data_IF_170928960464
#
_entry.id   IF_170928960464
#
_cell.length_a   1.000
_cell.length_b   1.000
_cell.length_c   1.000
_cell.angle_alpha   90.00
_cell.angle_beta   90.00
_cell.angle_gamma   90.00
#
_symmetry.space_group_name_H-M   'P 1'
#
loop_
_entity.id
_entity.type
_entity.pdbx_description
1 polymer ?
#
# COMPACT_ATOMS: atom_id res chain seq x y z
N UNK A 1 -47.73 -33.98 11.42
CA UNK A 1 -49.18 -33.20 10.47
C UNK A 1 -48.40 -31.71 11.47
N UNK A 2 -48.64 -30.69 10.55
CA UNK A 2 -48.82 -30.31 8.66
C UNK A 2 -48.93 -28.76 8.97
N UNK A 3 -47.71 -28.20 7.51
CA UNK A 3 -48.02 -26.85 7.50
C UNK A 3 -49.24 -26.23 7.19
N UNK A 4 -49.48 -25.32 7.00
CA UNK A 4 -49.16 -23.94 5.80
C UNK A 4 -48.31 -22.82 6.22
N UNK A 5 -48.03 -22.00 5.55
CA UNK A 5 -47.58 -21.61 4.32
C UNK A 5 -48.73 -20.41 3.53
N UNK A 6 -48.03 -19.31 3.45
CA UNK A 6 -48.93 -18.18 2.75
C UNK A 6 -48.30 -16.94 3.23
N UNK A 7 -47.17 -16.30 2.44
CA UNK A 7 -46.90 -15.18 1.53
C UNK A 7 -48.63 -14.71 1.04
N UNK A 8 -47.89 -12.66 0.99
CA UNK A 8 -48.35 -12.08 0.03
C UNK A 8 -49.12 -10.62 0.26
N UNK A 9 -48.40 -9.77 -0.13
CA UNK A 9 -47.59 -9.01 -1.24
C UNK A 9 -48.85 -7.81 -1.56
N UNK A 10 -47.88 -6.77 -1.80
CA UNK A 10 -48.59 -5.84 -2.87
C UNK A 10 -48.78 -4.61 -1.74
N UNK A 11 -49.03 -3.20 -1.63
CA UNK A 11 -48.66 -2.33 -2.80
C UNK A 11 -48.41 -1.06 -2.29
N UNK A 12 -47.13 -0.22 -2.70
CA UNK A 12 -47.79 1.04 -2.51
C UNK A 12 -47.07 1.76 -3.53
N UNK A 13 -48.36 2.15 -4.26
CA UNK A 13 -48.62 2.94 -5.46
C UNK A 13 -47.70 4.25 -5.77
N UNK A 14 -47.51 4.76 -7.23
CA UNK A 14 -46.94 5.45 -7.37
C UNK A 14 -47.10 7.29 -6.69
N UNK A 15 -46.40 8.19 -6.66
CA UNK A 15 -46.92 9.17 -6.87
C UNK A 15 -45.42 9.89 -6.65
N UNK A 16 -45.54 10.64 -8.53
CA UNK A 16 -44.01 11.40 -9.24
C UNK A 16 -44.40 12.77 -8.37
N UNK A 17 -42.65 12.94 -7.78
CA UNK A 17 -42.13 14.52 -7.92
C UNK A 17 -41.08 14.32 -8.66
N UNK A 18 -40.98 15.60 -9.76
CA UNK A 18 -39.92 15.39 -10.50
C UNK A 18 -39.34 16.55 -10.38
N UNK A 19 -37.60 16.14 -10.00
CA UNK A 19 -36.75 17.37 -9.95
C UNK A 19 -35.17 16.59 -9.99
N UNK A 20 -35.25 16.97 -11.62
CA UNK A 20 -33.97 16.30 -12.31
C UNK A 20 -32.45 16.95 -11.52
N UNK A 21 -32.26 15.78 -10.78
CA UNK A 21 -30.60 16.42 -10.53
C UNK A 21 -30.28 14.34 -10.88
N UNK A 22 -30.00 14.13 -12.17
CA UNK A 22 -29.17 13.20 -12.64
C UNK A 22 -27.78 12.95 -11.74
N UNK A 23 -28.15 12.05 -11.03
CA UNK A 23 -27.17 10.81 -9.95
C UNK A 23 -27.00 9.90 -10.61
N UNK A 24 -25.94 9.59 -11.08
CA UNK A 24 -25.74 8.47 -12.16
C UNK A 24 -24.86 7.50 -10.96
N UNK A 25 -26.11 6.65 -10.44
CA UNK A 25 -25.73 5.57 -9.53
C UNK A 25 -24.69 5.09 -10.25
N UNK A 26 -23.35 4.68 -10.07
CA UNK A 26 -22.15 3.97 -11.01
C UNK A 26 -22.98 2.49 -10.44
N UNK A 27 -23.09 1.67 -12.16
CA UNK A 27 -23.11 0.63 -11.49
C UNK A 27 -22.34 -0.31 -10.77
N UNK A 28 -22.77 -1.17 -9.39
CA UNK A 28 -21.71 -2.43 -8.65
C UNK A 28 -21.39 -3.10 -9.63
N UNK A 29 -20.12 -3.31 -9.63
CA UNK A 29 -19.17 -4.16 -10.63
C UNK A 29 -19.95 -5.45 -10.28
N UNK A 30 -20.40 -6.41 -11.95
CA UNK A 30 -20.88 -7.33 -11.74
C UNK A 30 -20.00 -8.91 -10.73
N UNK A 31 -21.09 -9.41 -9.40
CA UNK A 31 -20.22 -10.46 -8.65
C UNK A 31 -19.36 -11.22 -9.44
N UNK A 32 -18.01 -11.27 -9.53
CA UNK A 32 -16.77 -11.87 -9.92
C UNK A 32 -17.34 -13.78 -9.78
N UNK A 33 -18.16 -14.52 -10.57
CA UNK A 33 -18.17 -15.34 -10.52
C UNK A 33 -16.91 -16.53 -11.05
N UNK A 34 -15.74 -15.55 -11.34
CA UNK A 34 -14.60 -15.64 -11.77
C UNK A 34 -12.68 -15.82 -11.08
N UNK A 35 -13.68 -16.26 -9.80
CA UNK A 35 -12.42 -16.49 -8.86
C UNK A 35 -12.97 -18.36 -8.51
N UNK A 36 -13.57 -19.02 -9.46
CA UNK A 36 -13.93 -20.93 -8.99
C UNK A 36 -13.16 -21.21 -10.18
N UNK A 37 -12.28 -22.32 -9.71
CA UNK A 37 -12.06 -23.27 -10.86
C UNK A 37 -13.03 -23.58 -11.66
N UNK A 38 -13.25 -23.89 -12.94
CA UNK A 38 -14.06 -24.77 -13.96
C UNK A 38 -14.10 -26.07 -13.54
N UNK A 39 -12.86 -26.85 -12.37
CA UNK A 39 -12.31 -27.85 -12.80
C UNK A 39 -12.72 -28.72 -11.58
N UNK A 40 -12.18 -28.00 -10.27
CA UNK A 40 -12.29 -28.31 -9.10
C UNK A 40 -13.53 -27.40 -8.54
N UNK A 41 -13.76 -26.32 -8.34
CA UNK A 41 -15.21 -25.56 -7.88
C UNK A 41 -14.95 -25.08 -7.11
N UNK A 42 -13.39 -25.36 -6.89
CA UNK A 42 -12.86 -24.26 -4.99
C UNK A 42 -12.74 -22.60 -5.88
N UNK A 43 -13.24 -21.68 -4.59
CA UNK A 43 -12.52 -20.49 -5.06
C UNK A 43 -11.35 -20.34 -4.10
N UNK A 44 -11.36 -19.02 -4.78
CA UNK A 44 -10.05 -18.29 -4.00
C UNK A 44 -9.89 -18.42 -2.24
N UNK A 45 -11.36 -18.06 -1.89
CA UNK A 45 -11.69 -17.81 -0.58
C UNK A 45 -11.11 -19.14 0.24
N UNK A 46 -11.69 -20.05 -0.09
CA UNK A 46 -11.31 -21.26 0.96
C UNK A 46 -9.53 -21.55 0.93
N UNK A 47 -8.73 -21.16 0.13
CA UNK A 47 -7.33 -21.27 0.04
C UNK A 47 -6.25 -20.36 -0.42
N UNK A 48 -6.24 -19.22 0.18
CA UNK A 48 -5.66 -18.11 0.00
C UNK A 48 -4.03 -18.27 -1.45
N UNK A 49 -4.07 -19.70 -0.60
CA UNK A 49 -2.75 -19.80 -1.45
C UNK A 49 -2.83 -20.24 -3.08
N UNK A 50 -4.04 -20.58 -3.51
CA UNK A 50 -4.55 -20.86 -5.12
C UNK A 50 -4.12 -19.84 -6.09
N UNK A 51 -2.94 -19.95 -6.40
CA UNK A 51 -2.52 -19.70 -7.81
C UNK A 51 -3.54 -20.02 -9.01
N UNK A 52 -4.44 -18.81 -9.82
CA UNK A 52 -4.91 -19.09 -10.90
C UNK A 52 -4.14 -18.84 -12.21
N UNK A 53 -4.29 -20.05 -13.03
CA UNK A 53 -3.10 -19.76 -14.26
C UNK A 53 -3.99 -19.84 -15.75
N UNK A 54 -3.54 -19.06 -16.28
CA UNK A 54 -3.78 -18.82 -17.59
C UNK A 54 -3.43 -18.72 -19.16
N UNK A 55 -3.62 -19.50 -19.83
CA UNK A 55 -3.19 -20.29 -21.09
C UNK A 55 -3.57 -18.38 -22.41
N UNK A 56 -2.48 -18.27 -23.17
CA UNK A 56 -2.07 -17.04 -23.95
C UNK A 56 -3.02 -17.41 -25.28
N UNK A 57 -3.57 -18.82 -25.36
CA UNK A 57 -4.31 -18.79 -26.61
C UNK A 57 -5.82 -19.00 -26.15
N UNK A 58 -6.04 -19.02 -24.96
CA UNK A 58 -7.86 -19.73 -24.53
C UNK A 58 -7.95 -18.30 -23.59
N UNK A 59 -7.52 -17.63 -22.78
CA UNK A 59 -7.63 -16.84 -21.67
C UNK A 59 -8.63 -17.45 -20.51
N UNK A 60 -8.47 -18.68 -20.17
CA UNK A 60 -9.17 -18.80 -18.76
C UNK A 60 -8.80 -19.42 -17.86
N UNK A 61 -9.29 -19.02 -16.95
CA UNK A 61 -8.54 -19.40 -15.57
C UNK A 61 -8.76 -21.03 -14.81
N UNK A 62 -7.27 -21.49 -14.38
CA UNK A 62 -7.04 -22.31 -13.67
C UNK A 62 -6.52 -22.49 -12.55
N UNK A 63 -7.12 -23.42 -11.92
CA UNK A 63 -6.28 -23.71 -10.84
C UNK A 63 -4.88 -24.37 -10.65
N UNK A 64 -3.22 -23.89 -10.01
CA UNK A 64 -2.70 -24.70 -10.47
C UNK A 64 -2.02 -26.04 -10.82
N UNK A 65 -2.88 -26.53 -9.15
CA UNK A 65 -3.18 -28.59 -9.26
C UNK A 65 -3.89 -28.25 -10.25
N UNK A 66 -5.29 -28.40 -10.73
CA UNK A 66 -5.74 -28.38 -12.08
C UNK A 66 -4.72 -28.60 -13.44
N UNK A 67 -4.50 -27.96 -13.56
CA UNK A 67 -3.58 -27.71 -15.10
C UNK A 67 -2.20 -28.34 -15.08
N UNK A 68 -1.66 -29.30 -13.55
CA UNK A 68 -0.70 -29.54 -13.72
C UNK A 68 -1.07 -31.20 -14.03
N UNK A 69 -2.67 -31.33 -13.59
CA UNK A 69 -2.97 -32.71 -13.41
C UNK A 69 -3.89 -33.07 -14.19
N UNK A 70 -4.07 -32.20 -15.38
CA UNK A 70 -4.93 -32.34 -16.68
C UNK A 70 -3.89 -32.30 -17.92
N UNK A 71 -2.93 -31.68 -17.72
CA UNK A 71 -1.34 -31.26 -18.58
C UNK A 71 -0.56 -32.20 -18.68
N UNK A 72 -0.15 -32.88 -17.81
CA UNK A 72 0.80 -33.43 -17.24
C UNK A 72 0.99 -34.84 -17.99
N UNK A 73 -0.14 -35.22 -18.43
CA UNK A 73 -0.22 -36.90 -19.08
C UNK A 73 0.12 -36.56 -20.84
N UNK A 74 -0.38 -34.73 -21.29
CA UNK A 74 0.33 -34.98 -22.57
C UNK A 74 -0.64 -33.54 -22.71
N UNK A 75 -0.43 -32.78 -24.46
CA UNK A 75 -0.94 -31.52 -25.06
C UNK A 75 -2.97 -32.16 -24.46
N UNK A 76 -3.44 -31.84 -24.12
CA UNK A 76 -5.07 -31.69 -23.54
C UNK A 76 -6.05 -30.88 -24.27
N UNK A 77 -7.27 -31.02 -24.50
CA UNK A 77 -7.72 -29.50 -24.41
C UNK A 77 -8.46 -28.87 -23.70
N UNK A 78 -8.92 -27.18 -23.72
CA UNK A 78 -8.94 -26.80 -22.43
C UNK A 78 -10.54 -27.51 -22.15
N UNK A 79 -10.74 -27.53 -20.07
CA UNK A 79 -12.24 -28.25 -20.03
C UNK A 79 -13.02 -27.35 -19.90
N UNK A 80 -12.92 -25.97 -20.78
CA UNK A 80 -13.88 -25.01 -20.45
C UNK A 80 -15.19 -25.38 -21.28
N UNK A 81 -16.44 -24.89 -21.04
CA UNK A 81 -17.39 -25.07 -22.20
C UNK A 81 -17.52 -24.23 -22.92
N UNK A 82 -17.24 -24.83 -23.84
CA UNK A 82 -17.46 -24.15 -25.19
C UNK A 82 -15.62 -23.82 -26.09
N UNK A 83 -14.69 -24.44 -25.59
CA UNK A 83 -12.73 -24.29 -25.29
C UNK A 83 -12.77 -25.38 -26.32
N UNK A 84 -12.41 -25.56 -27.13
CA UNK A 84 -11.59 -27.08 -27.70
C UNK A 84 -10.21 -26.96 -28.38
N UNK A 85 -9.71 -25.62 -27.62
CA UNK A 85 -8.22 -25.49 -28.27
C UNK A 85 -7.62 -26.42 -27.33
N UNK A 86 -6.64 -26.99 -28.24
CA UNK A 86 -5.40 -27.41 -27.80
C UNK A 86 -4.00 -27.38 -26.57
N UNK A 87 -3.79 -27.43 -25.66
CA UNK A 87 -2.95 -26.41 -24.97
C UNK A 87 -1.91 -27.17 -24.31
N UNK A 88 -0.82 -26.75 -24.32
CA UNK A 88 0.54 -27.32 -23.56
C UNK A 88 0.53 -26.14 -21.84
N UNK A 89 1.67 -27.30 -21.30
CA UNK A 89 1.65 -27.00 -19.85
C UNK A 89 2.96 -25.96 -19.50
N UNK A 90 3.66 -25.45 -20.79
CA UNK A 90 4.37 -24.16 -21.07
C UNK A 90 3.59 -22.95 -20.60
N UNK A 91 2.36 -23.23 -21.93
CA UNK A 91 1.74 -22.16 -22.07
C UNK A 91 0.89 -21.33 -20.95
N UNK A 92 1.25 -22.03 -19.44
CA UNK A 92 0.22 -21.60 -18.50
C UNK A 92 1.28 -20.18 -18.28
N UNK A 93 1.19 -18.53 -17.88
CA UNK A 93 1.08 -17.96 -17.09
C UNK A 93 0.07 -17.58 -15.98
N UNK A 94 0.82 -17.05 -14.86
CA UNK A 94 -0.03 -16.73 -13.67
C UNK A 94 -0.37 -15.21 -13.96
N UNK A 95 -1.49 -14.80 -14.03
CA UNK A 95 -2.44 -13.37 -14.52
C UNK A 95 -1.53 -12.50 -13.39
N UNK A 96 -1.64 -11.61 -13.69
CA UNK A 96 -1.05 -9.82 -13.54
C UNK A 96 -2.73 -9.49 -12.75
N UNK A 97 -3.06 -9.07 -13.57
CA UNK A 97 -4.34 -8.31 -13.40
C UNK A 97 -5.36 -9.18 -13.60
N UNK A 98 -6.66 -8.95 -12.29
CA UNK A 98 -8.33 -9.32 -11.97
C UNK A 98 -9.05 -9.78 -13.46
N UNK A 99 -8.35 -8.82 -14.57
CA UNK A 99 -9.21 -8.38 -15.69
C UNK A 99 -8.54 -9.51 -17.08
N UNK A 100 -9.18 -10.27 -17.66
CA UNK A 100 -8.52 -11.34 -18.59
C UNK A 100 -8.72 -10.48 -19.97
N UNK A 101 -9.81 -9.62 -19.54
CA UNK A 101 -9.59 -8.51 -20.99
C UNK A 101 -8.13 -7.51 -20.98
N UNK A 102 -7.79 -7.00 -20.05
CA UNK A 102 -6.86 -6.16 -20.12
C UNK A 102 -5.00 -7.37 -20.12
N UNK A 103 -5.15 -8.38 -19.35
CA UNK A 103 -4.31 -9.46 -19.94
C UNK A 103 -3.79 -9.87 -21.58
N UNK A 104 -5.14 -9.68 -22.30
CA UNK A 104 -4.86 -10.34 -23.37
C UNK A 104 -4.17 -9.19 -24.26
N UNK A 105 -5.17 -7.87 -23.98
CA UNK A 105 -4.41 -6.32 -24.43
C UNK A 105 -3.17 -6.79 -24.24
N UNK A 106 -2.52 -6.48 -22.98
CA UNK A 106 -0.77 -6.49 -22.64
C UNK A 106 -0.35 -7.42 -23.31
N UNK A 107 -0.72 -8.56 -24.10
CA UNK A 107 0.27 -9.73 -24.02
C UNK A 107 -0.10 -9.41 -25.87
N UNK A 108 -0.98 -8.50 -26.49
CA UNK A 108 -0.70 -8.71 -27.57
C UNK A 108 0.16 -6.95 -28.06
N UNK A 109 -0.50 -6.18 -27.10
CA UNK A 109 0.88 -5.16 -26.85
C UNK A 109 2.08 -5.47 -27.22
N UNK A 110 2.77 -6.56 -25.91
CA UNK A 110 3.81 -6.46 -26.26
C UNK A 110 4.51 -7.19 -27.30
N UNK A 111 3.42 -8.20 -27.91
CA UNK A 111 3.55 -8.46 -29.19
C UNK A 111 4.04 -7.56 -30.55
N UNK A 112 2.91 -6.89 -30.26
CA UNK A 112 3.33 -5.75 -31.09
C UNK A 112 4.39 -5.26 -31.27
N UNK A 113 5.03 -4.51 -29.70
CA UNK A 113 5.87 -3.33 -29.52
C UNK A 113 7.24 -4.48 -29.87
N UNK A 114 6.92 -5.71 -29.20
CA UNK A 114 8.48 -6.36 -30.16
C UNK A 114 8.88 -6.30 -31.16
N UNK A 115 7.40 -6.12 -32.09
CA UNK A 115 8.00 -6.05 -33.94
C UNK A 115 8.47 -4.85 -33.69
N UNK A 116 7.20 -3.84 -33.45
CA UNK A 116 7.37 -2.35 -33.85
C UNK A 116 8.38 -1.71 -32.84
N UNK A 117 9.62 -1.93 -32.79
CA UNK A 117 10.64 -1.31 -32.01
C UNK A 117 11.46 -0.45 -32.49
N UNK A 118 11.17 1.05 -32.86
CA UNK A 118 11.51 2.09 -33.55
C UNK A 118 11.56 3.13 -32.37
N UNK A 119 12.73 3.44 -32.32
CA UNK A 119 12.38 4.94 -31.29
C UNK A 119 12.52 6.09 -31.38
N UNK A 120 12.10 6.99 -30.91
CA UNK A 120 12.14 8.49 -31.26
C UNK A 120 12.79 9.07 -32.24
N UNK A 121 14.55 8.59 -31.64
CA UNK A 121 15.42 8.90 -32.54
C UNK A 121 15.65 7.99 -33.90
N UNK A 122 14.66 7.34 -34.92
CA UNK A 122 14.93 7.19 -35.81
C UNK A 122 13.79 7.88 -36.70
N UNK A 123 13.53 8.77 -36.52
CA UNK A 123 12.33 9.61 -36.97
C UNK A 123 13.14 11.25 -37.25
N UNK A 124 12.77 11.59 -38.42
CA UNK A 124 13.73 12.90 -38.74
C UNK A 124 12.20 14.19 -38.09
N UNK A 125 11.41 13.17 -37.84
CA UNK A 125 10.45 14.68 -36.74
C UNK A 125 9.27 14.07 -35.87
N UNK A 126 9.38 14.88 -35.11
CA UNK A 126 8.36 14.00 -33.66
C UNK A 126 6.86 13.58 -34.40
N UNK A 127 5.79 14.56 -35.48
CA UNK A 127 4.76 14.83 -36.18
C UNK A 127 4.91 13.04 -36.48
N UNK A 128 6.35 12.66 -37.46
CA UNK A 128 6.22 11.53 -38.18
C UNK A 128 6.37 9.93 -37.08
N UNK A 129 6.54 10.37 -35.95
CA UNK A 129 6.59 9.39 -34.92
C UNK A 129 5.50 9.25 -34.46
N UNK A 130 4.84 10.27 -34.16
CA UNK A 130 3.71 10.39 -33.63
C UNK A 130 2.44 9.53 -34.29
N UNK A 131 2.73 9.98 -36.07
CA UNK A 131 1.81 8.96 -36.93
C UNK A 131 1.94 7.53 -37.20
N UNK A 132 2.85 7.48 -36.71
CA UNK A 132 3.95 5.80 -36.88
C UNK A 132 2.88 5.33 -35.33
N UNK A 133 3.33 6.01 -33.72
CA UNK A 133 2.94 5.59 -33.09
C UNK A 133 1.18 5.29 -32.62
N UNK A 134 0.34 6.51 -33.84
CA UNK A 134 -0.81 6.33 -34.23
C UNK A 134 -1.46 4.59 -34.89
N UNK A 135 -0.17 4.63 -36.17
CA UNK A 135 -0.66 3.20 -37.01
C UNK A 135 -0.34 2.05 -35.94
N UNK A 136 0.46 2.03 -35.01
CA UNK A 136 0.73 0.84 -34.08
C UNK A 136 -0.45 0.49 -33.21
N UNK A 137 -1.32 1.92 -32.57
CA UNK A 137 -2.19 1.82 -31.97
C UNK A 137 -3.87 1.35 -32.44
N UNK A 138 -3.79 1.85 -33.40
CA UNK A 138 -4.97 1.26 -34.37
C UNK A 138 -4.88 -0.25 -35.18
N UNK A 139 -3.28 -0.81 -35.11
CA UNK A 139 -3.21 -1.98 -35.31
C UNK A 139 -3.41 -3.11 -33.99
N UNK A 140 -3.09 -2.46 -32.84
CA UNK A 140 -3.55 -3.25 -31.77
C UNK A 140 -4.36 -3.28 -31.32
N UNK A 141 -5.57 -2.21 -31.61
CA UNK A 141 -6.83 -1.92 -31.50
C UNK A 141 -7.72 -3.13 -32.01
N UNK A 142 -7.27 -2.97 -33.45
CA UNK A 142 -7.65 -4.17 -34.44
C UNK A 142 -7.74 -5.65 -33.95
N UNK A 143 -6.55 -5.80 -33.43
CA UNK A 143 -6.33 -6.85 -32.87
C UNK A 143 -7.05 -7.70 -31.44
N UNK A 144 -7.46 -6.45 -30.10
CA UNK A 144 -8.25 -6.77 -29.04
C UNK A 144 -9.71 -6.44 -29.58
N UNK A 145 -10.62 -5.71 -30.12
CA UNK A 145 -11.55 -5.35 -30.27
C UNK A 145 -11.88 -5.53 -32.03
N UNK A 146 -11.27 -5.78 -32.44
CA UNK A 146 -11.56 -5.63 -34.11
C UNK A 146 -12.43 -7.27 -34.75
N UNK A 147 -13.33 -6.75 -35.38
CA UNK A 147 -13.72 -8.23 -36.05
C UNK A 147 -13.18 -9.41 -36.24
N UNK A 148 -13.17 -10.46 -36.30
CA UNK A 148 -12.24 -11.72 -37.03
C UNK A 148 -12.14 -11.00 -38.45
N UNK A 149 -12.85 -10.66 -39.35
CA UNK A 149 -11.67 -10.21 -40.51
C UNK A 149 -10.69 -8.98 -40.05
N UNK A 150 -10.97 -8.00 -39.90
CA UNK A 150 -10.20 -7.08 -39.01
C UNK A 150 -9.06 -7.59 -38.18
N UNK A 151 -9.32 -8.76 -36.91
CA UNK A 151 -7.87 -8.81 -36.60
C UNK A 151 -6.97 -9.94 -37.84
N UNK A 152 -7.58 -10.76 -38.49
CA UNK A 152 -6.68 -11.64 -40.05
C UNK A 152 -6.34 -10.14 -40.70
N UNK A 153 -6.53 -9.28 -41.40
CA UNK A 153 -5.78 -8.15 -41.86
C UNK A 153 -4.71 -7.69 -41.16
N UNK A 154 -4.94 -7.47 -39.72
CA UNK A 154 -4.29 -7.26 -38.62
C UNK A 154 -2.58 -8.09 -38.64
N UNK A 155 -3.43 -9.14 -38.52
CA UNK A 155 -2.08 -10.73 -37.96
C UNK A 155 -1.25 -10.76 -39.34
N UNK A 156 -2.00 -10.04 -40.74
CA UNK A 156 -1.06 -10.32 -42.32
C UNK A 156 0.01 -9.05 -42.05
N UNK A 157 -0.57 -7.69 -41.78
CA UNK A 157 0.10 -6.46 -41.89
C UNK A 157 1.27 -6.91 -40.72
N UNK A 158 0.83 -7.12 -39.70
CA UNK A 158 2.18 -7.72 -38.17
C UNK A 158 3.09 -8.85 -39.38
N UNK A 159 2.94 -9.89 -39.51
CA UNK A 159 3.79 -10.64 -40.86
C UNK A 159 4.81 -10.01 -41.56
N UNK A 160 3.57 -9.35 -42.09
CA UNK A 160 4.69 -8.33 -43.85
C UNK A 160 5.62 -7.76 -43.19
N UNK A 161 5.34 -6.74 -41.73
CA UNK A 161 6.06 -5.86 -41.50
C UNK A 161 7.33 -6.90 -40.74
N UNK A 162 7.09 -7.37 -40.03
CA UNK A 162 8.46 -8.64 -39.27
C UNK A 162 8.95 -8.97 -40.37
N UNK A 163 8.60 -9.75 -41.56
CA UNK A 163 9.60 -9.81 -42.83
C UNK A 163 9.90 -8.61 -43.22
N UNK A 164 9.78 -7.15 -43.57
CA UNK A 164 10.44 -6.41 -44.51
C UNK A 164 11.66 -6.10 -43.41
N UNK A 165 11.03 -5.73 -42.15
CA UNK A 165 12.16 -5.45 -41.08
C UNK A 165 12.73 -5.84 -40.20
N UNK A 166 12.96 -7.71 -40.66
CA UNK A 166 13.15 -8.40 -39.68
C UNK A 166 15.15 -8.17 -39.18
N UNK A 167 15.95 -7.81 -40.12
CA UNK A 167 17.13 -7.51 -39.65
C UNK A 167 17.16 -5.88 -38.54
N UNK A 168 16.53 -4.94 -39.12
CA UNK A 168 16.35 -3.98 -37.88
C UNK A 168 15.82 -4.41 -36.39
N UNK A 169 14.75 -5.02 -36.56
CA UNK A 169 14.21 -5.52 -35.25
C UNK A 169 15.36 -6.54 -34.80
N UNK A 170 15.90 -6.94 -34.91
CA UNK A 170 17.01 -7.66 -34.19
C UNK A 170 18.08 -6.59 -33.92
N UNK A 171 18.37 -5.89 -34.91
CA UNK A 171 19.46 -4.69 -34.72
C UNK A 171 19.32 -4.25 -33.32
N UNK A 172 17.82 -3.86 -33.13
CA UNK A 172 17.39 -2.70 -32.41
C UNK A 172 17.09 -3.53 -30.83
N UNK A 173 16.67 -4.85 -30.66
CA UNK A 173 16.34 -5.61 -29.70
C UNK A 173 17.68 -5.77 -29.50
N UNK A 174 18.95 -5.66 -29.99
CA UNK A 174 20.38 -6.52 -29.11
C UNK A 174 20.72 -5.22 -28.47
N UNK A 175 20.39 -3.83 -29.14
CA UNK A 175 20.93 -2.71 -28.49
C UNK A 175 19.74 -2.51 -26.87
N UNK A 176 18.58 -2.85 -27.25
CA UNK A 176 17.78 -2.22 -25.84
C UNK A 176 18.29 -3.54 -25.17
N UNK A 177 18.72 -4.59 -25.13
CA UNK A 177 19.44 -6.03 -24.27
C UNK A 177 20.50 -4.77 -23.62
N UNK A 178 21.61 -4.03 -24.86
CA UNK A 178 22.99 -3.66 -24.22
C UNK A 178 22.85 -2.75 -23.22
N UNK A 179 21.40 -1.81 -23.68
CA UNK A 179 21.19 -0.67 -22.73
C UNK A 179 20.44 -1.02 -21.34
N UNK A 180 19.80 -2.17 -21.09
CA UNK A 180 19.09 -2.70 -20.10
C UNK A 180 19.76 -3.35 -19.33
N UNK A 181 20.47 -3.89 -19.89
CA UNK A 181 22.39 -4.90 -19.13
C UNK A 181 22.80 -3.52 -18.29
N UNK A 182 23.38 -2.49 -19.45
CA UNK A 182 24.30 -1.27 -18.85
C UNK A 182 23.84 -0.78 -17.65
N UNK A 183 21.89 -0.43 -17.64
CA UNK A 183 21.50 0.17 -16.53
C UNK A 183 21.33 -1.02 -15.09
N UNK A 184 21.12 -2.35 -15.16
CA UNK A 184 21.07 -3.67 -14.57
C UNK A 184 22.30 -3.21 -13.58
N UNK A 185 23.64 -3.28 -14.44
CA UNK A 185 24.57 -3.24 -14.13
C UNK A 185 25.06 -1.93 -12.92
N UNK A 186 24.27 -0.71 -13.44
CA UNK A 186 24.76 0.26 -13.04
C UNK A 186 23.56 0.47 -11.00
N UNK A 187 22.43 -0.07 -11.31
CA UNK A 187 22.14 -0.24 -9.79
C UNK A 187 22.61 -1.37 -9.05
N UNK A 188 22.90 -2.51 -9.61
CA UNK A 188 23.63 -3.26 -9.17
C UNK A 188 24.71 -2.82 -8.14
N UNK A 189 25.91 -2.08 -8.55
CA UNK A 189 27.27 -1.31 -8.54
C UNK A 189 26.70 -0.56 -7.23
N UNK A 190 25.87 0.22 -7.34
CA UNK A 190 25.01 1.54 -6.62
C UNK A 190 24.79 0.51 -5.21
N UNK A 191 23.45 -0.62 -5.62
CA UNK A 191 23.32 -1.38 -4.06
C UNK A 191 24.85 -1.74 -3.55
N UNK A 192 25.72 -2.38 -4.01
CA UNK A 192 26.72 -3.03 -4.03
C UNK A 192 27.83 -2.38 -2.85
N UNK A 193 28.01 -0.76 -3.72
CA UNK A 193 28.28 0.36 -2.95
C UNK A 193 27.72 0.70 -1.38
N UNK A 194 26.32 0.78 -1.56
CA UNK A 194 25.66 1.00 -0.43
C UNK A 194 25.27 -0.23 0.71
N UNK A 195 26.01 -1.66 0.04
CA UNK A 195 26.23 -2.64 1.37
C UNK A 195 27.30 -2.74 1.49
N UNK A 196 28.36 -2.34 0.88
CA UNK A 196 30.02 -2.23 1.64
C UNK A 196 29.75 -1.05 2.41
N UNK A 197 29.44 0.24 2.41
CA UNK A 197 29.30 1.29 3.45
C UNK A 197 28.87 0.70 4.81
N UNK A 198 27.46 -0.29 4.65
CA UNK A 198 26.77 -0.68 5.74
C UNK A 198 27.89 -1.37 6.51
N UNK A 199 28.83 -2.02 5.70
CA UNK A 199 29.68 -3.26 6.71
C UNK A 199 30.71 -2.57 6.76
N UNK A 200 31.30 -0.92 6.44
CA UNK A 200 32.29 -0.38 6.79
C UNK A 200 32.14 0.23 7.95
N UNK A 201 30.75 0.66 7.80
CA UNK A 201 30.19 1.45 9.50
C UNK A 201 30.17 0.48 10.52
N UNK A 202 29.33 -0.86 10.81
CA UNK A 202 29.40 -1.77 11.35
C UNK A 202 30.77 -2.18 11.47
N UNK A 203 32.08 -2.26 11.13
CA UNK A 203 33.11 -2.78 11.55
C UNK A 203 33.89 -1.55 11.90
N UNK A 204 33.76 -0.45 12.00
CA UNK A 204 34.58 0.66 12.29
C UNK A 204 33.92 0.93 13.62
N UNK A 205 32.46 0.70 13.71
CA UNK A 205 31.53 0.49 15.53
C UNK A 205 32.38 0.11 16.35
N UNK A 206 32.66 -1.39 15.59
CA UNK A 206 33.51 -2.64 15.83
C UNK A 206 34.37 -2.37 16.45
N UNK A 207 35.23 -1.99 15.46
CA UNK A 207 37.02 -1.64 16.22
C UNK A 207 37.28 -0.45 17.24
N UNK A 208 35.97 0.51 17.15
CA UNK A 208 35.74 1.93 17.73
C UNK A 208 35.47 1.39 19.19
N UNK A 209 34.49 0.11 19.48
CA UNK A 209 33.88 -0.81 20.74
C UNK A 209 35.13 -1.31 21.58
N UNK A 210 35.61 -1.89 20.27
CA UNK A 210 37.03 -2.66 21.16
C UNK A 210 38.26 -2.23 21.33
N UNK A 211 38.82 -0.97 20.81
CA UNK A 211 39.48 0.19 21.07
C UNK A 211 39.30 0.93 22.42
N UNK A 212 37.77 1.02 22.86
CA UNK A 212 37.42 1.57 24.38
C UNK A 212 37.60 0.64 24.95
N UNK A 213 37.46 -1.11 24.83
CA UNK A 213 37.52 -2.00 25.90
C UNK A 213 39.05 -2.04 25.97
N UNK A 214 39.80 -2.26 25.01
CA UNK A 214 41.28 -1.95 25.58
C UNK A 214 41.81 -1.01 26.19
N UNK A 215 41.55 0.05 26.21
CA UNK A 215 41.46 1.43 26.87
C UNK A 215 41.36 1.52 28.24
N UNK A 216 40.09 0.89 28.43
CA UNK A 216 39.90 0.42 29.56
C UNK A 216 40.43 -0.07 30.60
N UNK A 217 40.60 -1.10 29.94
CA UNK A 217 41.45 -2.33 30.30
C UNK A 217 43.25 -1.80 30.66
N UNK A 218 43.54 -0.96 29.87
CA UNK A 218 45.03 -0.11 30.18
C UNK A 218 45.14 0.54 31.24
N UNK A 219 43.55 1.13 31.11
CA UNK A 219 43.48 2.03 32.62
C UNK A 219 43.49 1.28 34.13
N UNK A 220 42.70 0.25 33.83
CA UNK A 220 42.37 -0.28 35.02
C UNK A 220 43.91 -1.07 35.31
N UNK A 221 44.19 -1.66 34.69
CA UNK A 221 45.98 -2.24 35.06
C UNK A 221 46.90 -0.98 35.36
N UNK A 222 46.97 0.37 35.13
CA UNK A 222 47.44 1.27 34.97
C UNK A 222 47.12 2.04 36.68
N UNK A 223 45.98 1.76 37.54
CA UNK A 223 45.40 1.70 38.30
C UNK A 223 45.88 0.82 39.29
N UNK A 224 45.85 -0.36 39.09
CA UNK A 224 46.08 -1.72 39.86
C UNK A 224 47.56 -1.62 40.18
N UNK A 225 48.64 -1.15 39.24
CA UNK A 225 50.09 -1.20 39.11
C UNK A 225 50.51 0.14 40.00
N UNK A 226 49.42 1.22 40.45
CA UNK A 226 49.98 2.36 40.73
C UNK A 226 50.03 2.17 42.40
N UNK A 227 51.34 3.05 42.87
CA UNK A 227 51.43 3.14 44.37
C UNK A 227 50.20 3.93 44.97
N UNK A 228 50.17 3.96 46.57
CA UNK A 228 49.20 4.08 46.77
C UNK A 228 49.37 5.89 47.38
N UNK A 229 48.52 6.77 46.74
CA UNK A 229 48.36 7.97 46.39
C UNK A 229 49.28 8.67 45.02
N UNK A 230 49.27 7.99 43.92
CA UNK A 230 49.75 8.32 43.09
C UNK A 230 48.85 7.86 41.61
N UNK A 231 47.45 7.48 41.55
CA UNK A 231 46.80 6.82 41.15
C UNK A 231 46.39 7.89 40.34
N UNK A 232 46.12 9.28 40.70
CA UNK A 232 45.89 10.33 39.70
C UNK A 232 46.79 10.84 38.60
N UNK A 233 48.36 10.61 38.78
CA UNK A 233 49.37 11.04 38.03
C UNK A 233 49.72 9.75 36.64
N UNK A 234 48.97 8.78 37.40
CA UNK A 234 49.22 7.46 36.46
C UNK A 234 48.01 7.48 35.70
N UNK A 235 46.96 7.88 35.86
CA UNK A 235 45.53 7.86 35.28
C UNK A 235 45.90 9.48 34.03
N UNK A 236 46.24 10.52 34.60
CA UNK A 236 46.77 11.37 33.13
C UNK A 236 47.91 11.22 32.75
N UNK A 237 48.76 10.62 32.62
CA UNK A 237 49.57 9.70 31.80
C UNK A 237 48.73 8.79 31.05
N UNK A 238 47.74 8.28 31.04
CA UNK A 238 47.27 7.23 29.87
C UNK A 238 46.55 8.27 29.15
N UNK A 239 45.27 9.52 29.74
CA UNK A 239 44.80 10.07 29.06
C UNK A 239 45.31 10.84 28.09
N UNK A 240 46.65 11.10 28.33
CA UNK A 240 47.90 12.12 27.51
C UNK A 240 48.51 11.55 26.71
N UNK A 241 48.79 9.82 26.31
CA UNK A 241 48.92 9.10 25.71
C UNK A 241 47.36 9.17 24.58
N UNK A 242 46.60 8.63 25.49
CA UNK A 242 45.31 8.67 24.17
C UNK A 242 45.28 9.70 23.18
N UNK A 243 45.62 10.96 24.11
CA UNK A 243 45.18 12.58 23.42
C UNK A 243 46.01 12.47 22.23
N UNK A 244 47.18 12.01 22.52
CA UNK A 244 48.69 11.85 21.44
C UNK A 244 48.15 10.70 20.38
N UNK A 245 47.49 9.84 20.40
CA UNK A 245 47.38 8.39 19.60
C UNK A 245 46.22 8.78 18.55
N UNK A 246 45.09 9.62 19.37
CA UNK A 246 44.27 10.30 18.66
C UNK A 246 44.46 11.17 17.26
N UNK A 247 45.37 12.68 17.70
CA UNK A 247 45.91 13.47 16.86
C UNK A 247 46.78 12.94 16.06
N UNK A 248 47.55 11.98 16.33
CA UNK A 248 48.26 10.64 15.06
C UNK A 248 47.06 10.25 14.57
N UNK A 249 46.23 9.61 14.29
CA UNK A 249 45.42 9.26 13.80
C UNK A 249 44.24 10.06 13.09
N UNK A 250 43.65 10.73 13.46
CA UNK A 250 43.24 12.13 12.81
C UNK A 250 44.42 12.49 11.77
N UNK A 251 45.76 12.86 12.55
CA UNK A 251 46.53 13.08 11.19
C UNK A 251 47.04 12.14 10.27
N UNK A 252 46.89 11.10 10.56
CA UNK A 252 46.84 9.84 9.30
C UNK A 252 45.83 9.32 8.16
N UNK A 253 44.55 9.76 9.02
CA UNK A 253 43.06 10.06 8.51
C UNK A 253 43.90 11.08 7.27
N UNK A 254 44.06 12.26 7.79
CA UNK A 254 44.00 13.23 7.00
C UNK A 254 44.80 13.24 5.85
N UNK A 255 46.28 12.47 6.12
CA UNK A 255 47.24 12.00 5.26
C UNK A 255 46.19 11.42 4.33
N UNK A 256 45.94 9.84 4.77
CA UNK A 256 45.01 8.97 3.91
C UNK A 256 44.44 9.50 3.26
N UNK A 257 43.43 10.31 3.50
CA UNK A 257 42.88 11.41 2.68
C UNK A 257 43.01 12.23 1.20
N UNK A 258 44.64 12.99 1.73
CA UNK A 258 45.07 13.47 0.95
C UNK A 258 45.99 12.10 -0.47
N UNK A 259 45.86 11.48 -0.33
CA UNK A 259 46.51 10.48 -1.28
C UNK A 259 45.94 10.62 -2.44
N UNK A 260 44.73 11.15 -2.26
CA UNK A 260 44.75 11.81 -3.90
C UNK A 260 45.07 13.22 -4.23
N UNK A 261 46.02 13.18 -5.11
CA UNK A 261 46.00 14.67 -5.41
C UNK A 261 45.09 15.85 -5.12
N UNK A 262 45.52 17.05 -4.74
CA UNK A 262 45.13 18.50 -4.76
C UNK A 262 45.56 19.26 -3.67
N UNK A 263 46.24 20.16 -3.42
CA UNK A 263 46.47 21.14 -2.67
C UNK A 263 45.37 21.77 -2.02
N UNK A 264 44.58 21.33 -1.02
CA UNK A 264 43.45 22.34 -0.86
C UNK A 264 43.79 23.12 0.78
N UNK A 265 43.55 24.44 0.65
CA UNK A 265 43.93 25.41 1.81
C UNK A 265 42.79 24.49 2.81
N UNK A 266 43.68 24.98 4.14
CA UNK A 266 43.13 24.73 4.97
C UNK A 266 41.83 25.94 5.45
N UNK A 267 40.83 25.60 5.77
CA UNK A 267 39.64 26.67 5.88
C UNK A 267 38.71 26.73 5.24
N UNK A 268 38.87 26.75 3.71
CA UNK A 268 37.67 26.53 2.79
C UNK A 268 36.83 25.19 3.02
N UNK A 269 35.92 25.63 3.64
CA UNK A 269 34.43 24.43 3.81
C UNK A 269 34.17 24.88 2.25
N UNK A 270 34.16 23.79 1.07
CA UNK A 270 33.26 24.00 0.09
C UNK A 270 31.87 22.99 0.81
N UNK A 271 30.98 24.05 0.69
CA UNK A 271 29.62 23.52 1.61
C UNK A 271 28.89 22.84 -0.09
N UNK A 272 29.24 22.06 -0.51
CA UNK A 272 28.77 20.64 -1.15
C UNK A 272 27.59 20.21 0.02
N UNK A 273 26.69 20.58 0.30
CA UNK A 273 25.59 20.43 0.65
C UNK A 273 25.73 18.85 -0.11
N UNK A 274 25.67 17.84 0.85
CA UNK A 274 24.79 16.20 0.11
C UNK A 274 23.84 16.87 -0.73
N UNK A 275 24.05 16.28 -2.27
CA UNK A 275 22.83 16.70 -2.99
C UNK A 275 21.43 15.31 -1.91
N UNK A 276 21.13 16.20 -1.06
CA UNK A 276 19.77 15.48 -0.55
C UNK A 276 18.81 14.88 -1.94
N UNK A 277 18.48 13.94 -1.94
CA UNK A 277 17.76 12.76 -2.46
C UNK A 277 16.77 14.13 -2.83
N UNK A 278 16.70 14.65 -4.33
CA UNK A 278 15.09 15.38 -4.31
C UNK A 278 14.05 14.70 -4.41
N UNK A 279 13.86 14.21 -2.93
CA UNK A 279 12.34 13.84 -3.11
C UNK A 279 11.54 14.99 -2.52
N UNK A 280 10.63 15.22 -4.16
CA UNK A 280 9.44 16.05 -3.34
C UNK A 280 9.53 17.32 -2.06
N UNK A 281 9.17 18.25 -1.93
CA UNK A 281 9.81 18.97 -0.94
C UNK A 281 8.44 19.02 0.18
N UNK A 282 8.80 18.18 0.97
CA UNK A 282 7.28 17.50 2.31
C UNK A 282 7.35 18.98 3.03
N UNK A 283 6.32 19.77 3.05
CA UNK A 283 6.20 20.79 3.41
C UNK A 283 5.52 20.34 5.23
N UNK A 284 5.34 19.07 5.42
CA UNK A 284 5.12 18.61 6.76
C UNK A 284 6.21 17.46 7.33
N UNK A 285 7.42 17.54 6.07
CA UNK A 285 8.22 16.80 6.83
C UNK A 285 7.96 15.45 7.32
N UNK A 286 6.93 14.71 7.05
CA UNK A 286 6.63 13.35 7.12
C UNK A 286 5.82 13.06 8.20
N UNK A 287 4.97 14.13 8.68
CA UNK A 287 4.01 14.34 9.34
C UNK A 287 3.09 13.36 8.70
N UNK A 288 2.33 12.62 8.89
CA UNK A 288 0.54 11.84 8.47
C UNK A 288 -0.01 12.50 8.92
N UNK A 289 -0.42 13.67 8.35
CA UNK A 289 -1.65 14.26 8.29
C UNK A 289 -3.23 13.79 8.08
N UNK A 290 -2.35 12.18 7.86
CA UNK A 290 -4.37 11.70 8.10
C UNK A 290 -4.83 12.00 9.00
N UNK A 291 -5.69 12.23 8.96
CA UNK A 291 -6.97 12.00 10.73
C UNK A 291 -7.04 10.70 11.09
N UNK A 292 -5.94 10.57 11.90
CA UNK A 292 -6.03 9.33 12.91
C UNK A 292 -7.40 9.15 13.75
N UNK A 293 -8.36 7.82 13.34
CA UNK A 293 -9.18 7.96 13.72
C UNK A 293 -8.81 7.74 15.62
N UNK A 294 -8.91 8.00 16.55
CA UNK A 294 -8.39 7.48 18.17
C UNK A 294 -9.88 6.50 18.26
N UNK A 295 -9.13 5.36 18.27
CA UNK A 295 -10.11 4.67 19.40
C UNK A 295 -10.21 4.94 21.08
N UNK A 296 -11.93 5.62 20.87
CA UNK A 296 -12.24 6.10 22.43
C UNK A 296 -12.92 5.20 22.97
N UNK A 297 -12.59 3.65 22.69
CA UNK A 297 -13.48 2.66 23.46
C UNK A 297 -13.25 2.70 24.97
N UNK A 298 -13.78 2.08 25.92
CA UNK A 298 -13.75 2.28 27.23
C UNK A 298 -12.43 2.05 27.75
N UNK A 299 -12.50 0.73 26.88
CA UNK A 299 -11.29 -0.29 27.26
C UNK A 299 -9.55 0.66 26.98
N UNK A 300 -9.50 1.40 26.00
CA UNK A 300 -8.41 2.49 25.08
C UNK A 300 -8.48 3.49 25.47
N UNK A 301 -9.32 4.12 26.68
CA UNK A 301 -9.27 5.76 27.02
C UNK A 301 -8.00 5.48 28.03
N UNK A 302 -7.01 4.93 28.64
CA UNK A 302 -6.52 4.87 29.68
C UNK A 302 -5.11 5.42 28.57
N UNK A 303 -5.10 5.01 26.83
CA UNK A 303 -4.14 5.17 26.55
C UNK A 303 -4.28 6.33 25.60
N UNK A 304 -5.38 7.16 25.50
CA UNK A 304 -5.30 8.43 25.59
C UNK A 304 -4.13 9.44 26.06
N UNK A 305 -3.43 10.28 25.07
CA UNK A 305 -2.61 10.93 25.66
C UNK A 305 -2.56 12.06 25.56
N UNK A 306 -3.03 13.35 26.80
CA UNK A 306 -2.96 14.87 26.34
C UNK A 306 -1.88 15.11 27.55
N UNK A 307 -1.12 16.23 27.37
CA UNK A 307 -0.42 17.03 28.12
C UNK A 307 -0.71 17.11 29.32
N UNK A 308 -2.32 17.82 29.11
CA UNK A 308 -3.24 17.98 30.73
C UNK A 308 -3.17 16.95 31.13
N UNK A 309 -3.63 15.95 30.79
CA UNK A 309 -4.18 14.53 31.20
C UNK A 309 -2.74 14.07 32.15
N UNK A 310 -1.60 13.64 31.41
CA UNK A 310 -0.69 12.88 31.72
C UNK A 310 0.08 13.74 33.27
N UNK A 311 -0.01 15.26 33.15
CA UNK A 311 0.44 15.68 34.17
C UNK A 311 -0.83 15.14 35.48
N UNK A 312 -2.16 14.97 35.32
CA UNK A 312 -3.07 14.58 36.50
C UNK A 312 -2.88 13.05 36.54
N UNK A 313 -2.19 12.68 35.83
CA UNK A 313 -2.19 11.17 36.13
C UNK A 313 -0.82 10.88 37.07
N UNK A 314 0.02 12.16 37.17
CA UNK A 314 1.55 11.72 37.47
C UNK A 314 1.51 12.78 38.66
N UNK A 315 1.15 13.52 39.14
CA UNK A 315 0.91 14.54 40.42
C UNK A 315 0.29 14.20 41.11
N UNK A 316 0.34 13.86 42.33
CA UNK A 316 -0.04 13.85 43.85
C UNK A 316 -0.88 14.33 44.30
N UNK A 317 -1.04 15.81 44.01
CA UNK A 317 -2.04 16.57 44.46
C UNK A 317 -3.21 16.44 43.89
N UNK A 318 -3.32 15.80 42.65
CA UNK A 318 -4.63 15.38 42.03
C UNK A 318 -5.44 14.27 42.33
N UNK A 319 -4.51 13.14 42.44
CA UNK A 319 -5.02 11.69 42.81
C UNK A 319 -5.27 11.98 44.30
N UNK A 320 -4.69 12.82 45.69
CA UNK A 320 -5.42 12.72 46.67
C UNK A 320 -6.89 13.30 46.73
N UNK A 321 -7.14 13.74 46.12
CA UNK A 321 -9.04 14.84 45.39
C UNK A 321 -9.70 13.70 45.40
N UNK A 322 -9.42 12.30 44.99
CA UNK A 322 -10.23 11.49 44.16
C UNK A 322 -10.79 11.61 42.60
N UNK A 323 -9.63 12.58 41.96
CA UNK A 323 -9.67 12.78 40.74
C UNK A 323 -9.62 11.76 40.03
N UNK A 324 -10.11 11.15 39.23
CA UNK A 324 -10.09 9.90 38.15
C UNK A 324 -9.83 10.34 36.53
N UNK A 325 -8.99 10.31 36.01
CA UNK A 325 -8.57 10.86 34.45
C UNK A 325 -9.29 10.22 33.69
N UNK A 326 -9.72 8.73 34.06
CA UNK A 326 -10.91 8.25 33.14
C UNK A 326 -12.50 8.62 33.28
N UNK A 327 -12.61 8.84 34.72
CA UNK A 327 -13.92 9.34 34.61
C UNK A 327 -14.69 10.74 33.99
N UNK A 328 -13.75 11.43 34.23
CA UNK A 328 -13.10 12.97 33.54
C UNK A 328 -13.43 12.91 31.69
N UNK A 329 -12.71 11.46 31.18
CA UNK A 329 -12.97 11.20 29.91
C UNK A 329 -14.21 10.75 29.40
N UNK A 330 -14.78 10.22 30.34
CA UNK A 330 -15.85 9.62 30.04
C UNK A 330 -17.18 10.33 30.06
N UNK A 331 -17.23 11.66 31.17
CA UNK A 331 -17.98 12.41 30.88
C UNK A 331 -18.10 13.77 30.07
N UNK A 332 -16.47 14.02 29.40
CA UNK A 332 -16.46 14.86 29.11
C UNK A 332 -17.06 14.07 27.05
N UNK A 333 -16.69 13.07 27.07
CA UNK A 333 -16.86 12.47 25.48
C UNK A 333 -18.75 11.92 25.91
N UNK A 334 -19.09 11.71 26.84
CA UNK A 334 -20.82 11.98 27.25
C UNK A 334 -21.02 13.36 26.84
N UNK A 335 -20.88 14.08 27.63
CA UNK A 335 -21.48 16.22 27.24
C UNK A 335 -21.32 16.17 26.16
N UNK A 336 -20.11 15.82 25.27
CA UNK A 336 -20.08 16.25 23.28
C UNK A 336 -20.48 14.83 23.13
N UNK A 337 -20.98 14.23 22.92
CA UNK A 337 -21.99 13.70 21.95
C UNK A 337 -22.88 12.80 22.57
N UNK A 338 -23.82 13.64 23.97
CA UNK A 338 -25.11 13.55 24.19
C UNK A 338 -26.04 14.38 23.37
N UNK A 339 -25.60 15.42 22.66
CA UNK A 339 -26.74 15.88 21.66
C UNK A 339 -26.42 15.37 20.39
N UNK A 340 -25.49 14.61 19.86
CA UNK A 340 -24.87 14.45 18.74
C UNK A 340 -26.14 13.26 18.59
N UNK A 341 -27.47 13.59 17.93
CA UNK A 341 -28.25 12.19 17.34
C UNK A 341 -29.58 12.77 17.90
N UNK A 342 -29.85 13.81 18.58
CA UNK A 342 -31.12 13.98 19.02
C UNK A 342 -31.43 15.63 17.79
N UNK A 343 -31.80 15.39 16.88
CA UNK A 343 -32.71 16.02 16.08
C UNK A 343 -34.21 16.40 16.41
N UNK A 344 -34.40 18.09 17.14
CA UNK A 344 -35.38 18.20 17.87
C UNK A 344 -36.43 18.44 16.81
N UNK A 345 -36.77 18.65 15.36
CA UNK A 345 -37.34 17.97 14.37
C UNK A 345 -37.62 16.62 14.44
N UNK A 346 -37.05 15.73 14.03
CA UNK A 346 -37.52 14.61 14.42
C UNK A 346 -38.21 14.21 15.60
N UNK A 347 -37.76 14.91 16.93
CA UNK A 347 -38.54 14.54 17.73
C UNK A 347 -39.90 14.60 18.07
N UNK A 348 -40.54 16.18 17.22
CA UNK A 348 -41.77 16.06 17.81
C UNK A 348 -42.47 15.84 16.64
N UNK A 349 -42.31 15.02 15.45
CA UNK A 349 -42.97 14.44 14.84
C UNK A 349 -43.54 13.13 16.21
N UNK A 350 -42.60 12.52 16.60
CA UNK A 350 -42.90 11.24 17.26
C UNK A 350 -43.83 11.21 18.30
N UNK A 351 -43.29 12.35 19.23
CA UNK A 351 -45.01 12.98 19.88
C UNK A 351 -46.36 13.45 19.45
N UNK A 352 -46.38 13.89 18.37
CA UNK A 352 -47.77 13.94 17.41
C UNK A 352 -48.44 12.48 17.72
N UNK A 353 -47.63 11.21 16.91
CA UNK A 353 -47.65 10.09 16.80
C UNK A 353 -48.17 9.18 17.93
N UNK A 354 -47.68 9.90 19.20
CA UNK A 354 -47.82 9.04 20.59
C UNK A 354 -49.04 9.23 21.62
N UNK A 355 -49.17 10.73 20.59
CA UNK A 355 -50.45 11.56 21.48
C UNK A 355 -51.86 10.85 20.83
N UNK A 356 -51.81 10.06 19.31
CA UNK A 356 -52.60 9.31 18.94
C UNK A 356 -52.58 7.97 19.46
N UNK A 357 -51.49 7.26 19.56
CA UNK A 357 -51.52 6.20 20.07
C UNK A 357 -52.11 6.08 21.33
N UNK A 358 -51.80 7.28 22.44
CA UNK A 358 -52.42 7.43 23.95
C UNK A 358 -54.04 7.68 23.78
N UNK A 359 -54.21 7.79 22.86
CA UNK A 359 -55.61 8.39 22.64
C UNK A 359 -56.79 7.58 22.07
N UNK A 360 -56.31 6.80 21.53
CA UNK A 360 -56.79 5.59 21.12
C UNK A 360 -57.08 4.07 21.91
N UNK A 361 -55.93 4.18 22.59
CA UNK A 361 -55.71 3.30 24.28
C UNK A 361 -56.67 3.73 25.34
N UNK A 362 -56.88 5.11 25.22
CA UNK A 362 -57.75 5.28 26.57
C UNK A 362 -59.45 5.12 25.78
N UNK A 363 -59.93 5.02 24.73
CA UNK A 363 -60.83 5.01 24.30
C UNK A 363 -61.65 3.32 24.47
N UNK A 364 -60.94 2.26 24.67
CA UNK A 364 -61.21 0.99 24.83
C UNK A 364 -60.85 0.40 26.21
N UNK A 365 -60.45 1.23 27.18
CA UNK A 365 -60.78 0.98 28.49
C UNK A 365 -61.01 2.04 29.17
N UNK A 366 -62.20 1.34 29.76
CA UNK A 366 -63.37 2.34 30.70
C UNK A 366 -64.26 2.54 30.18
N UNK A 367 -65.71 1.05 30.86
CA UNK A 367 -66.99 1.41 31.20
C UNK A 367 -66.77 1.13 32.77
N UNK A 368 -67.38 1.22 33.60
CA UNK A 368 -67.59 1.99 35.30
C UNK A 368 -66.18 2.73 35.52
N UNK A 369 -67.26 3.91 35.92
CA UNK A 369 -68.37 4.61 36.82
C UNK A 369 -68.25 4.24 38.35
N UNK A 370 -67.48 5.09 38.82
CA UNK A 370 -66.85 5.56 40.46
C UNK A 370 -66.44 7.05 40.34
N UNK A 371 -67.60 8.05 40.78
CA UNK A 371 -67.21 9.54 41.36
C UNK A 371 -67.13 9.78 42.23
N UNK A 372 -65.57 10.32 42.44
CA UNK A 372 -65.75 11.55 43.65
C UNK A 372 -65.02 12.74 43.15
N UNK A 373 -66.05 14.22 44.20
CA UNK A 373 -66.09 15.34 43.50
C UNK A 373 -65.20 16.11 44.08
N UNK A 374 -64.79 17.08 43.17
CA UNK A 374 -63.80 18.12 43.32
C UNK A 374 -63.49 18.81 44.38
N UNK A 375 -63.01 19.95 45.41
CA UNK A 375 -62.79 21.38 45.22
C UNK A 375 -61.50 21.65 45.56
N UNK A 376 -60.98 22.79 44.51
CA UNK A 376 -59.73 23.57 44.78
C UNK A 376 -59.61 24.36 46.02
N UNK A 377 -59.00 25.05 46.16
CA UNK A 377 -58.34 26.04 46.65
C UNK A 377 -57.00 26.25 47.28
N UNK A 378 -56.16 27.08 46.92
CA UNK A 378 -54.59 27.33 47.30
C UNK A 378 -53.44 26.64 46.45
#
# INVERSE_FOLDING_TARGET
MSRPGGTSTVSMRHASNNSSAAFISAPLPPVDNDEACPVCKTTRYFNKDMEFRINTECYHRMCKTCVERIFKDGPNQCPYAGCHKTLRLRGFKTAFFGDLGVEREVDIRRRVAAVFNKAEDDFESLDAYNDYLYMVECLTDDLVNGSDEARKKAEVQLAEWEAQHKAEIERNRKLARESDESRQKRLAAEQEAARQRRIQELQEDAEEKASAARFREEMLNSLQNAELGHAAEAVDRVLLKKRGQQKRDATLDAVAALGGSGLSIRGLRDKRAPVADDKPYDPFGGLDLAPQRVDLATENLSQYKSEWLDITRTKEDYIVGGYSSEEYLTRALFEAFSGLGVFIEDDKDTREDATVAASLEAGAAVSVGGKMDVDDVF
#
